data_IF_035193484200
#
_entry.id   IF_035193484200
#
_cell.length_a   1.000
_cell.length_b   1.000
_cell.length_c   1.000
_cell.angle_alpha   90.00
_cell.angle_beta   90.00
_cell.angle_gamma   90.00
#
_symmetry.space_group_name_H-M   'P 1'
#
loop_
_entity.id
_entity.type
_entity.pdbx_description
1 polymer ?
#
# COMPACT_ATOMS: atom_id res chain seq x y z
N UNK A 1 14.92 -7.84 17.14
CA UNK A 1 13.90 -7.02 16.03
C UNK A 1 13.43 -7.89 15.61
N UNK A 2 11.82 -8.23 15.37
CA UNK A 2 10.71 -8.35 15.40
C UNK A 2 11.03 -8.96 13.88
N UNK A 3 10.15 -9.98 13.03
CA UNK A 3 10.39 -9.58 11.45
C UNK A 3 9.51 -8.67 10.91
N UNK A 4 7.96 -9.15 11.81
CA UNK A 4 6.92 -8.23 11.75
C UNK A 4 6.54 -7.68 12.92
N UNK A 5 5.44 -6.48 12.78
CA UNK A 5 4.78 -6.66 14.41
C UNK A 5 3.29 -6.79 13.26
N UNK A 6 1.76 -7.51 13.87
CA UNK A 6 0.34 -7.41 14.11
C UNK A 6 -0.22 -6.47 14.29
N UNK A 7 0.37 -5.86 15.24
CA UNK A 7 -0.53 -4.64 16.07
C UNK A 7 -0.06 -3.47 15.47
N UNK A 8 -0.97 -2.49 16.06
CA UNK A 8 -0.81 -1.07 15.23
C UNK A 8 0.70 -0.51 16.06
N UNK A 9 1.17 0.49 15.28
CA UNK A 9 2.69 1.48 15.83
C UNK A 9 1.84 1.93 16.80
N UNK A 10 3.04 2.29 17.95
CA UNK A 10 3.04 3.61 18.67
C UNK A 10 3.10 5.09 18.21
N UNK A 11 3.40 4.66 17.12
CA UNK A 11 3.92 6.50 16.76
C UNK A 11 4.40 6.09 15.52
N UNK A 12 3.36 7.02 14.40
CA UNK A 12 4.31 7.08 13.16
C UNK A 12 5.08 7.25 12.42
N UNK A 13 6.54 6.46 12.10
CA UNK A 13 7.48 7.41 11.92
C UNK A 13 7.57 7.82 10.17
N UNK A 14 7.19 8.98 9.79
CA UNK A 14 6.94 9.29 8.54
C UNK A 14 8.55 9.81 7.73
N UNK A 15 8.40 8.89 6.21
CA UNK A 15 9.93 8.59 6.01
C UNK A 15 9.95 9.20 4.40
N UNK A 16 9.05 9.98 3.85
CA UNK A 16 9.17 10.68 3.10
C UNK A 16 7.77 11.45 2.79
N UNK A 17 8.19 12.78 2.88
CA UNK A 17 6.56 13.59 2.08
C UNK A 17 6.95 14.49 0.82
N UNK A 18 5.83 14.60 -0.07
CA UNK A 18 6.18 15.77 -1.06
C UNK A 18 4.85 16.21 -1.66
N UNK A 19 4.27 16.64 -3.00
CA UNK A 19 3.42 17.92 -2.67
C UNK A 19 1.98 17.45 -2.99
N UNK A 20 2.10 15.66 -3.30
CA UNK A 20 1.01 14.81 -3.57
C UNK A 20 0.86 13.57 -2.38
N UNK A 21 1.46 13.67 -1.28
CA UNK A 21 1.32 12.44 -0.07
C UNK A 21 2.33 12.33 0.69
N UNK A 22 2.39 11.40 1.64
CA UNK A 22 2.97 11.10 2.49
C UNK A 22 3.81 9.51 2.14
N UNK A 23 5.09 8.90 3.08
CA UNK A 23 5.07 7.21 3.22
C UNK A 23 5.55 7.45 4.75
N UNK A 24 4.98 6.48 5.53
CA UNK A 24 5.26 6.03 6.84
C UNK A 24 5.37 4.99 6.63
N UNK A 25 5.81 4.29 8.16
CA UNK A 25 5.82 3.20 8.75
C UNK A 25 5.62 3.09 10.18
N UNK A 26 4.49 2.40 10.55
CA UNK A 26 4.24 1.97 11.46
C UNK A 26 5.10 1.22 12.76
N UNK A 27 5.77 0.36 12.17
CA UNK A 27 6.97 -0.06 13.20
C UNK A 27 8.04 0.06 12.51
N UNK A 28 8.98 1.57 12.08
CA UNK A 28 10.73 1.45 11.92
C UNK A 28 11.52 0.10 12.10
N UNK A 29 11.49 0.29 13.69
CA UNK A 29 12.21 -1.40 13.88
C UNK A 29 12.08 -2.45 13.79
N UNK A 30 10.91 -2.97 12.16
CA UNK A 30 10.71 -4.13 12.24
C UNK A 30 11.79 -4.38 11.19
N UNK A 31 11.98 -5.94 11.02
CA UNK A 31 12.90 -6.01 9.93
C UNK A 31 12.62 -5.82 8.45
N UNK A 32 11.02 -6.28 8.22
CA UNK A 32 10.92 -5.91 6.78
C UNK A 32 10.38 -4.72 6.62
N UNK A 33 10.50 -3.70 7.53
CA UNK A 33 10.39 -2.01 6.93
C UNK A 33 9.32 -1.99 5.91
N UNK A 34 8.32 -2.58 6.74
CA UNK A 34 6.71 -2.21 5.44
C UNK A 34 6.52 -0.81 5.85
N UNK A 35 6.30 -0.32 4.24
CA UNK A 35 6.00 1.38 3.98
C UNK A 35 4.70 1.28 3.43
N UNK A 36 3.51 2.06 3.82
CA UNK A 36 2.15 2.53 3.45
C UNK A 36 2.37 3.79 3.22
N UNK A 37 1.68 4.35 1.85
CA UNK A 37 1.19 5.67 1.60
C UNK A 37 -0.18 6.02 1.83
N UNK A 38 0.06 7.81 1.52
CA UNK A 38 -1.51 8.38 1.60
C UNK A 38 -0.92 9.33 0.50
N UNK A 39 -1.57 8.93 -0.92
CA UNK A 39 -1.64 9.99 -1.59
C UNK A 39 -3.13 10.54 -1.65
N UNK A 40 -2.82 11.88 -2.49
CA UNK A 40 -3.71 13.06 -2.28
C UNK A 40 -3.84 13.37 -3.86
N UNK A 41 -5.47 13.79 -4.20
CA UNK A 41 -5.81 14.03 -5.47
C UNK A 41 -7.11 14.59 -5.56
N UNK A 42 -7.00 15.80 -5.66
CA UNK A 42 -7.68 17.29 -5.13
C UNK A 42 -8.67 17.48 -4.03
N UNK A 43 -7.97 17.11 -3.45
CA UNK A 43 -8.04 17.03 -1.76
C UNK A 43 -8.59 15.86 -0.75
N UNK A 44 -8.49 15.23 -1.84
CA UNK A 44 -9.53 13.60 -0.85
C UNK A 44 -7.94 12.57 -1.04
N UNK A 45 -7.60 12.01 0.18
CA UNK A 45 -6.80 11.21 0.46
C UNK A 45 -6.97 9.76 0.43
N UNK A 46 -6.16 9.14 -0.30
CA UNK A 46 -6.30 7.51 -0.78
C UNK A 46 -4.97 6.80 0.75
N UNK A 47 -5.32 5.94 1.46
CA UNK A 47 -4.29 5.11 2.02
C UNK A 47 -4.05 3.89 1.39
N UNK A 48 -3.01 3.86 0.78
CA UNK A 48 -2.57 2.95 0.38
C UNK A 48 -1.45 2.00 1.07
N UNK A 49 -2.18 0.39 0.53
CA UNK A 49 -1.29 -0.70 1.69
C UNK A 49 -1.14 -0.37 3.50
N UNK A 50 -2.02 0.43 4.50
CA UNK A 50 -2.01 1.03 5.00
C UNK A 50 -1.21 0.27 6.89
N UNK A 51 -0.73 0.29 7.41
CA UNK A 51 -0.60 -0.06 8.63
C UNK A 51 -0.78 1.01 9.72
N UNK A 52 -1.48 1.14 10.47
CA UNK A 52 -2.87 1.39 11.61
C UNK A 52 -0.98 2.12 12.43
N UNK A 53 -1.26 2.82 12.99
CA UNK A 53 -0.28 3.38 14.42
C UNK A 53 -1.33 4.38 15.40
N UNK A 54 -1.06 4.25 16.36
CA UNK A 54 -1.96 5.58 17.67
C UNK A 54 -2.19 6.43 17.10
N UNK A 55 -1.21 7.68 16.41
CA UNK A 55 -1.06 9.01 16.04
C UNK A 55 -1.24 9.14 14.56
N UNK A 56 -1.64 7.96 13.72
CA UNK A 56 -1.83 7.82 12.49
C UNK A 56 -2.85 9.42 12.03
N UNK A 57 -4.05 9.57 12.57
CA UNK A 57 -4.88 10.07 12.72
C UNK A 57 -4.45 11.58 12.88
N UNK A 58 -3.58 11.73 13.57
CA UNK A 58 -3.13 13.43 13.72
C UNK A 58 -2.33 13.87 12.34
N UNK A 59 -1.49 12.76 12.24
CA UNK A 59 -0.51 13.52 10.88
C UNK A 59 -0.97 13.01 9.76
N UNK A 60 -2.43 12.64 9.50
CA UNK A 60 -2.47 12.45 8.20
C UNK A 60 -4.16 13.70 8.08
N UNK A 61 -4.24 14.35 9.15
CA UNK A 61 -5.69 15.07 9.24
C UNK A 61 -5.05 16.63 8.39
N UNK A 62 -3.12 16.74 8.16
CA UNK A 62 -3.08 17.78 7.61
C UNK A 62 -3.13 17.75 6.17
N UNK A 63 -3.19 16.22 5.52
CA UNK A 63 -3.16 16.27 4.11
C UNK A 63 -4.74 16.39 3.34
N UNK A 64 -5.95 16.19 3.99
CA UNK A 64 -7.10 15.59 3.54
C UNK A 64 -8.45 14.83 4.51
N UNK A 65 -9.43 14.96 3.59
CA UNK A 65 -10.15 13.61 4.17
C UNK A 65 -9.66 12.56 3.44
N UNK A 66 -9.89 11.18 4.55
CA UNK A 66 -9.47 9.94 3.75
C UNK A 66 -10.61 9.42 2.88
N UNK A 67 -10.35 9.02 1.53
CA UNK A 67 -11.70 8.94 0.51
C UNK A 67 -11.67 7.27 0.19
N UNK A 68 -10.58 6.51 0.43
CA UNK A 68 -10.61 5.35 0.31
C UNK A 68 -9.55 4.84 0.93
N UNK A 69 -9.43 3.65 1.06
CA UNK A 69 -8.39 2.33 1.51
C UNK A 69 -8.15 1.75 0.14
N UNK A 70 -6.77 1.47 0.11
CA UNK A 70 -6.36 0.70 -1.45
C UNK A 70 -5.55 -0.61 -1.26
N UNK A 71 -5.58 -1.99 -1.25
CA UNK A 71 -4.98 -2.73 -1.22
C UNK A 71 -4.60 -3.19 -2.35
N UNK A 72 -2.75 -2.86 -2.63
CA UNK A 72 -2.54 -3.32 -3.80
C UNK A 72 -1.45 -4.83 -3.98
N UNK A 73 -1.34 -5.38 -2.94
CA UNK A 73 -1.13 -7.21 -2.59
C UNK A 73 -1.74 -8.01 -1.54
N UNK A 74 -2.30 -9.50 -2.01
CA UNK A 74 -3.16 -9.93 -1.47
C UNK A 74 -2.24 -10.51 0.01
N UNK A 75 -1.06 -10.25 0.43
CA UNK A 75 -0.78 -10.11 1.94
C UNK A 75 -0.76 -8.92 2.63
N UNK A 76 -1.46 -7.68 1.94
CA UNK A 76 -1.70 -6.80 2.61
C UNK A 76 -3.27 -6.38 3.16
N UNK A 77 -3.37 -6.60 3.76
CA UNK A 77 -5.12 -6.84 4.52
C UNK A 77 -5.05 -6.44 5.93
N UNK A 78 -4.09 -6.66 7.24
CA UNK A 78 -4.11 -6.21 8.01
C UNK A 78 -5.04 -5.05 8.64
N UNK A 79 -4.33 -4.09 8.45
CA UNK A 79 -5.16 -2.49 8.97
C UNK A 79 -5.70 -2.15 8.00
N UNK A 80 -5.92 -2.89 6.56
CA UNK A 80 -6.68 -1.87 5.62
C UNK A 80 -8.23 -1.86 6.32
N UNK A 81 -8.67 -3.18 6.92
CA UNK A 81 -10.45 -3.10 7.29
C UNK A 81 -10.54 -2.16 8.07
N UNK A 82 -9.94 -2.15 9.42
CA UNK A 82 -9.63 -1.43 10.40
C UNK A 82 -9.38 0.14 10.17
N UNK A 83 -8.75 0.75 9.19
CA UNK A 83 -9.16 2.01 8.54
C UNK A 83 -10.22 2.62 8.12
N UNK A 84 -10.21 1.28 7.03
CA UNK A 84 -11.56 1.63 6.00
C UNK A 84 -12.49 1.81 6.87
N UNK A 85 -13.05 0.62 8.23
CA UNK A 85 -14.43 0.98 9.15
C UNK A 85 -14.02 2.39 10.01
N UNK A 86 -12.68 2.74 10.44
CA UNK A 86 -12.45 4.29 11.10
C UNK A 86 -12.92 5.43 9.93
N UNK A 87 -12.61 5.39 9.49
CA UNK A 87 -13.03 6.61 7.99
C UNK A 87 -14.48 6.35 7.43
N UNK A 88 -14.94 5.11 7.88
CA UNK A 88 -16.49 5.02 6.98
C UNK A 88 -16.38 4.73 5.61
N UNK A 89 -14.99 4.42 5.01
CA UNK A 89 -14.58 4.16 3.19
C UNK A 89 -14.92 2.97 2.79
N UNK A 90 -14.58 2.97 1.44
CA UNK A 90 -14.36 1.71 0.87
C UNK A 90 -13.02 1.15 0.69
N UNK A 91 -12.75 0.05 0.61
CA UNK A 91 -11.63 -0.60 0.44
C UNK A 91 -11.42 -0.87 -1.29
N UNK A 92 -10.50 -0.47 -1.81
CA UNK A 92 -10.36 -0.40 -3.43
C UNK A 92 -9.53 -1.90 -3.60
N UNK A 93 -9.34 -2.75 -4.25
CA UNK A 93 -8.53 -3.77 -4.85
C UNK A 93 -8.15 -4.09 -5.98
N UNK A 94 -7.06 -4.21 -7.13
CA UNK A 94 -7.10 -4.80 -8.49
C UNK A 94 -8.11 -6.03 -8.52
N UNK A 95 -9.08 -6.13 -9.57
CA UNK A 95 -9.68 -7.00 -9.96
C UNK A 95 -9.27 -8.03 -10.36
N UNK A 96 -7.78 -8.29 -10.76
CA UNK A 96 -6.98 -9.67 -10.15
C UNK A 96 -7.07 -10.41 -9.12
N UNK A 97 -7.56 -9.71 -8.22
CA UNK A 97 -7.32 -10.52 -6.72
C UNK A 97 -8.87 -11.11 -6.63
N UNK A 98 -9.60 -10.60 -7.36
CA UNK A 98 -10.86 -11.48 -7.75
C UNK A 98 -11.91 -11.37 -6.44
N UNK A 99 -13.07 -11.55 -5.74
CA UNK A 99 -13.84 -11.70 -4.55
C UNK A 99 -13.63 -12.44 -3.61
N UNK A 100 -12.80 -13.37 -3.49
CA UNK A 100 -12.38 -14.99 -3.12
C UNK A 100 -11.28 -14.71 -2.57
N UNK A 101 -10.63 -14.11 -3.30
CA UNK A 101 -8.96 -13.66 -2.80
C UNK A 101 -8.77 -13.45 -1.33
N UNK A 102 -8.04 -14.28 -0.27
CA UNK A 102 -7.76 -13.06 0.81
C UNK A 102 -6.69 -12.03 0.55
N UNK A 103 -6.64 -11.00 0.73
CA UNK A 103 -7.52 -10.53 2.25
C UNK A 103 -9.21 -10.27 1.71
N UNK A 104 -9.43 -9.58 0.70
CA UNK A 104 -11.13 -9.01 0.03
C UNK A 104 -12.19 -9.94 0.79
N UNK A 105 -11.91 -11.75 1.18
CA UNK A 105 -12.97 -12.25 1.82
C UNK A 105 -12.92 -12.25 3.20
N UNK A 106 -12.10 -11.78 3.65
CA UNK A 106 -12.26 -11.15 4.84
C UNK A 106 -12.35 -9.73 5.62
N UNK A 107 -12.57 -9.12 4.70
CA UNK A 107 -13.17 -8.03 5.08
C UNK A 107 -13.96 -7.14 5.19
N UNK A 108 -15.01 -6.86 6.27
CA UNK A 108 -16.19 -6.52 7.13
C UNK A 108 -16.19 -5.30 6.40
N UNK A 109 -15.67 -3.96 5.77
CA UNK A 109 -15.92 -2.62 5.06
C UNK A 109 -16.26 -3.25 3.35
N UNK A 110 -17.01 -2.46 3.07
CA UNK A 110 -17.00 -2.79 1.71
C UNK A 110 -16.30 -2.63 0.62
N UNK A 111 -16.26 -3.23 -0.32
CA UNK A 111 -14.95 -3.76 -0.76
C UNK A 111 -15.46 -3.32 -2.66
N UNK A 112 -14.67 -2.58 -3.22
CA UNK A 112 -14.54 -1.77 -4.93
C UNK A 112 -13.63 -2.92 -5.50
N UNK A 113 -13.48 -3.32 -6.51
CA UNK A 113 -12.79 -4.59 -7.95
C UNK A 113 -12.62 -3.03 -8.70
N UNK A 114 -11.52 -3.00 -8.89
CA UNK A 114 -11.12 -2.15 -10.30
C UNK A 114 -10.02 -2.80 -11.29
N UNK A 115 -10.06 -2.55 -12.36
CA UNK A 115 -9.69 -3.09 -13.57
C UNK A 115 -8.38 -1.72 -14.40
N UNK A 116 -8.84 -1.03 -14.35
CA UNK A 116 -7.90 -0.09 -15.28
C UNK A 116 -8.00 1.40 -14.47
N UNK A 117 -8.81 1.60 -13.73
CA UNK A 117 -8.26 3.11 -12.88
C UNK A 117 -8.84 2.79 -11.13
N UNK A 118 -7.99 3.63 -10.06
CA UNK A 118 -8.59 3.94 -9.18
C UNK A 118 -9.60 4.96 -8.85
N UNK A 119 -10.93 4.25 -9.05
CA UNK A 119 -12.12 5.23 -8.91
C UNK A 119 -11.80 6.59 -10.11
N UNK A 120 -11.85 7.59 -10.05
CA UNK A 120 -11.58 9.13 -10.50
C UNK A 120 -10.39 9.87 -10.04
N UNK A 121 -9.44 8.81 -9.81
CA UNK A 121 -8.39 9.68 -9.23
C UNK A 121 -7.43 9.75 -10.42
N UNK A 122 -7.28 9.83 -11.77
CA UNK A 122 -6.12 9.11 -12.36
C UNK A 122 -5.20 8.30 -12.42
N UNK A 123 -4.53 7.19 -11.15
CA UNK A 123 -4.35 6.59 -11.12
C UNK A 123 -4.48 5.24 -11.04
N UNK A 124 -4.04 5.01 -12.76
CA UNK A 124 -3.81 3.85 -13.79
C UNK A 124 -3.18 2.69 -12.89
N UNK A 125 -3.95 1.40 -13.30
CA UNK A 125 -3.63 0.08 -12.90
C UNK A 125 -2.46 -0.16 -14.19
N UNK A 126 -0.97 0.05 -14.12
CA UNK A 126 -0.44 -0.11 -15.43
C UNK A 126 0.11 -1.60 -14.94
N UNK A 127 0.07 -2.33 -13.94
CA UNK A 127 0.73 -3.08 -14.02
C UNK A 127 -0.14 -4.67 -13.12
N UNK A 128 -0.35 -5.60 -13.25
CA UNK A 128 -1.24 -6.71 -11.68
C UNK A 128 -0.38 -8.34 -12.58
N UNK A 129 -0.31 -8.75 -11.19
CA UNK A 129 0.17 -10.18 -11.78
C UNK A 129 -0.83 -10.98 -10.51
N UNK A 130 -1.84 -12.19 -11.55
CA UNK A 130 -2.88 -12.84 -10.95
C UNK A 130 -2.38 -14.13 -10.44
N UNK A 131 -1.16 -14.36 -9.81
CA UNK A 131 -0.83 -16.30 -9.19
C UNK A 131 -1.26 -16.53 -8.52
N UNK A 132 -1.54 -18.10 -8.54
CA UNK A 132 -2.12 -18.79 -7.44
C UNK A 132 -0.58 -18.67 -5.89
N UNK A 133 -1.07 -17.87 -4.81
CA UNK A 133 -0.73 -18.11 -3.97
C UNK A 133 -0.40 -16.06 -4.14
N UNK A 134 -0.40 -15.83 -4.95
CA UNK A 134 0.21 -14.10 -5.20
C UNK A 134 -0.62 -13.06 -5.91
N UNK A 135 -1.17 -12.10 -5.51
CA UNK A 135 -1.68 -11.24 -6.39
C UNK A 135 -1.28 -9.53 -5.96
N UNK A 136 -0.68 -8.86 -7.14
CA UNK A 136 -0.56 -7.88 -6.91
C UNK A 136 -0.63 -6.85 -8.08
N UNK A 137 -0.69 -5.67 -7.77
CA UNK A 137 -1.10 -4.25 -8.81
C UNK A 137 -0.33 -3.21 -8.31
N UNK A 138 0.05 -2.69 -9.37
CA UNK A 138 0.91 -1.38 -9.64
C UNK A 138 0.08 -0.19 -9.94
N UNK A 139 -0.04 1.07 -9.68
CA UNK A 139 -0.53 2.04 -9.82
C UNK A 139 0.10 3.09 -10.33
N UNK A 140 0.19 4.20 -11.63
CA UNK A 140 0.79 5.31 -12.11
C UNK A 140 -0.08 6.26 -12.31
N UNK A 141 0.46 7.30 -11.89
CA UNK A 141 -0.36 8.38 -12.29
C UNK A 141 0.46 9.59 -13.06
N UNK A 142 0.07 9.47 -14.37
CA UNK A 142 1.00 10.25 -15.92
C UNK A 142 1.74 11.82 -15.36
N UNK A 143 0.31 12.71 -14.79
CA UNK A 143 0.30 14.20 -14.48
C UNK A 143 1.32 14.36 -13.00
N UNK A 144 1.43 13.14 -11.96
CA UNK A 144 2.08 13.23 -11.03
C UNK A 144 3.34 12.63 -10.95
N UNK A 145 4.03 12.17 -11.94
CA UNK A 145 4.61 10.96 -12.25
C UNK A 145 5.46 10.31 -10.74
N UNK A 146 4.17 9.57 -10.24
CA UNK A 146 4.16 8.80 -9.12
C UNK A 146 3.57 7.28 -9.44
N UNK A 147 4.46 6.73 -9.04
CA UNK A 147 4.38 4.75 -9.22
C UNK A 147 4.86 4.21 -8.16
N UNK A 148 3.13 3.61 -7.78
CA UNK A 148 3.49 2.82 -6.46
C UNK A 148 3.55 1.40 -7.10
N UNK A 149 4.35 0.67 -6.23
CA UNK A 149 4.41 -0.59 -6.74
C UNK A 149 4.96 -1.43 -4.83
N UNK A 150 4.12 -2.03 -4.83
CA UNK A 150 3.87 -3.21 -3.62
C UNK A 150 5.40 -3.78 -3.45
N UNK A 151 5.14 -4.94 -3.12
CA UNK A 151 6.26 -5.98 -2.73
C UNK A 151 7.04 -6.26 -3.95
N UNK A 152 6.46 -6.31 -5.28
CA UNK A 152 7.24 -6.57 -6.21
C UNK A 152 8.39 -5.77 -6.52
N UNK A 153 8.50 -4.52 -6.11
CA UNK A 153 9.71 -3.62 -5.67
C UNK A 153 10.37 -2.90 -4.64
N UNK A 154 11.65 -3.64 -4.49
CA UNK A 154 12.11 -3.02 -2.59
C UNK A 154 12.71 -2.44 -2.86
N UNK A 155 13.15 -1.21 -1.58
CA UNK A 155 14.27 -0.58 -1.58
C UNK A 155 15.25 -1.59 -0.84
N UNK A 156 16.62 -1.88 -1.01
CA UNK A 156 17.49 -2.44 0.10
C UNK A 156 16.94 -3.86 1.52
N UNK A 157 16.14 -4.63 0.78
CA UNK A 157 16.08 -5.37 1.58
C UNK A 157 16.84 -7.09 1.02
N UNK A 158 17.50 -6.81 0.19
CA UNK A 158 18.13 -8.13 -0.45
C UNK A 158 19.63 -7.49 -0.78
N UNK A 159 20.24 -6.35 -1.03
CA UNK A 159 21.18 -5.98 -1.61
C UNK A 159 21.88 -5.05 -0.71
N UNK A 160 21.52 -4.45 0.44
CA UNK A 160 21.68 -3.89 1.05
C UNK A 160 22.35 -2.14 0.44
N UNK A 161 22.05 -2.00 -0.29
CA UNK A 161 22.52 -1.00 -1.04
C UNK A 161 21.52 0.43 -1.05
N UNK A 162 21.51 1.33 -0.24
CA UNK A 162 20.68 2.61 -0.34
C UNK A 162 20.82 3.20 -1.65
N UNK A 163 19.57 3.29 -2.03
CA UNK A 163 18.92 4.06 -3.26
C UNK A 163 18.86 3.47 -4.31
N UNK A 164 18.84 1.92 -3.82
CA UNK A 164 18.72 0.76 -5.25
C UNK A 164 17.41 1.07 -4.96
N UNK A 165 16.79 0.25 -6.22
CA UNK A 165 15.60 -0.65 -6.72
C UNK A 165 15.88 -1.85 -6.81
N UNK A 166 15.21 -3.28 -6.31
CA UNK A 166 15.22 -3.82 -6.30
C UNK A 166 14.05 -5.25 -6.67
N UNK A 167 13.78 -5.78 -7.65
CA UNK A 167 12.65 -6.93 -7.69
C UNK A 167 13.07 -7.62 -6.80
N UNK A 168 11.82 -7.97 -6.19
CA UNK A 168 12.43 -9.31 -5.21
C UNK A 168 12.38 -10.70 -5.68
N UNK A 169 13.68 -11.54 -5.14
CA UNK A 169 13.79 -12.94 -5.39
C UNK A 169 12.61 -13.58 -6.18
N UNK A 170 11.02 -13.48 -5.85
CA UNK A 170 10.14 -14.72 -5.75
C UNK A 170 9.99 -14.40 -7.97
N UNK A 171 10.25 -12.83 -8.22
CA UNK A 171 10.10 -12.65 -9.82
C UNK A 171 11.56 -12.30 -10.55
N UNK A 172 12.59 -12.98 -10.15
CA UNK A 172 13.90 -13.01 -10.58
C UNK A 172 13.78 -14.74 -11.60
N UNK A 173 14.41 -14.43 -12.56
CA UNK A 173 14.57 -15.43 -13.51
C UNK A 173 16.10 -16.50 -13.30
N UNK A 174 16.74 -15.51 -12.57
CA UNK A 174 18.27 -15.88 -11.74
C UNK A 174 18.71 -15.02 -11.32
N UNK A 175 19.22 -14.86 -10.24
CA UNK A 175 20.21 -13.93 -8.92
C UNK A 175 21.18 -13.19 -9.90
N UNK A 176 21.49 -11.81 -9.61
CA UNK A 176 21.76 -11.37 -9.94
C UNK A 176 23.28 -11.69 -9.53
N UNK A 177 24.51 -11.14 -10.39
CA UNK A 177 25.94 -11.08 -10.61
C UNK A 177 26.19 -10.15 -9.90
#
# INVERSE_FOLDING_TARGET
MALKHDTPGEEVAVVHRWEHGLTWMAHPDERMRRASHALTVDGEMWLVDPLDADDLDEELSALGTVAGVVVLTNSHGRHADRLAQRHDVTIHVPACFDEDAHPVSGFDAPVELFDEELADTGFELVWEKAGRGWKEGALYHPDRATLVVPDTLVTALFTKQEGQLEVIPFFRLSPPR
#
